data_IF_999365640223
#
_entry.id   IF_999365640223
#
_cell.length_a   1.000
_cell.length_b   1.000
_cell.length_c   1.000
_cell.angle_alpha   90.00
_cell.angle_beta   90.00
_cell.angle_gamma   90.00
#
_symmetry.space_group_name_H-M   'P 1'
#
loop_
_entity.id
_entity.type
_entity.pdbx_description
1 polymer ?
#
# COMPACT_ATOMS: atom_id res chain seq x y z
N UNK A 1 8.60 -12.98 4.26
CA UNK A 1 7.85 -12.51 5.50
C UNK A 1 8.69 -11.72 6.33
N UNK A 2 9.18 -12.26 7.24
CA UNK A 2 10.15 -11.41 8.36
C UNK A 2 10.19 -10.25 8.05
N UNK A 3 11.13 -9.73 6.54
CA UNK A 3 11.31 -8.31 6.25
C UNK A 3 9.83 -7.58 6.07
N UNK A 4 8.52 -7.62 5.24
CA UNK A 4 7.62 -7.19 5.57
C UNK A 4 6.50 -6.68 6.95
N UNK A 5 7.54 -7.39 8.07
CA UNK A 5 7.42 -7.24 9.54
C UNK A 5 8.24 -5.52 10.04
N UNK A 6 9.39 -5.48 9.50
CA UNK A 6 10.51 -4.99 9.81
C UNK A 6 10.30 -3.26 9.49
N UNK A 7 9.91 -2.69 10.23
CA UNK A 7 9.75 -0.72 10.26
C UNK A 7 10.69 -0.29 9.69
N UNK A 8 11.83 -1.16 10.15
CA UNK A 8 12.88 -0.14 9.77
C UNK A 8 13.67 -0.64 8.04
N UNK A 9 12.58 -1.93 7.06
CA UNK A 9 12.81 -2.41 6.18
C UNK A 9 11.60 -1.54 5.36
N UNK A 10 10.31 -1.74 5.46
CA UNK A 10 8.95 -1.19 4.86
C UNK A 10 8.55 0.15 5.53
N UNK A 11 8.14 1.17 4.41
CA UNK A 11 7.40 2.38 5.22
C UNK A 11 6.64 2.18 6.07
N UNK A 12 5.79 1.02 5.20
CA UNK A 12 4.19 0.91 5.75
C UNK A 12 4.57 -0.88 5.98
N UNK A 13 4.69 -1.60 7.20
CA UNK A 13 4.35 -2.51 7.51
C UNK A 13 3.37 -3.32 6.59
N UNK A 14 3.50 -4.67 6.15
CA UNK A 14 2.43 -5.41 5.70
C UNK A 14 2.11 -6.93 6.87
N UNK A 15 3.44 -7.00 7.88
CA UNK A 15 3.16 -7.90 8.37
C UNK A 15 2.90 -7.81 10.47
N UNK A 16 1.55 -7.84 10.95
CA UNK A 16 2.33 -7.88 12.38
C UNK A 16 3.08 -8.97 12.66
N UNK A 17 4.20 -8.59 13.79
CA UNK A 17 4.81 -10.10 14.10
C UNK A 17 5.26 -10.01 15.44
N UNK A 18 4.74 -11.01 16.20
CA UNK A 18 5.52 -11.55 17.22
C UNK A 18 6.90 -12.14 17.67
N UNK A 19 7.56 -11.82 18.35
CA UNK A 19 8.33 -12.38 18.82
C UNK A 19 9.62 -11.68 18.44
N UNK A 20 10.66 -12.36 18.34
CA UNK A 20 12.35 -11.46 17.64
C UNK A 20 12.36 -11.76 16.05
N UNK A 21 11.81 -10.95 15.40
CA UNK A 21 11.65 -10.55 13.98
C UNK A 21 13.17 -9.48 13.65
N UNK A 22 14.46 -9.81 14.16
CA UNK A 22 15.37 -9.02 13.93
C UNK A 22 15.55 -7.91 14.32
N UNK A 23 16.88 -7.36 13.57
CA UNK A 23 17.02 -5.81 14.31
C UNK A 23 18.04 -5.29 12.98
N UNK A 24 18.04 -3.88 12.66
CA UNK A 24 19.38 -4.08 11.69
C UNK A 24 20.65 -4.32 11.54
N UNK A 25 21.19 -4.93 12.82
CA UNK A 25 22.46 -5.40 12.99
C UNK A 25 22.32 -6.94 13.32
N UNK A 26 21.02 -8.13 13.82
CA UNK A 26 20.80 -8.95 14.00
C UNK A 26 19.61 -9.77 13.35
N UNK A 27 20.38 -10.72 12.85
CA UNK A 27 18.85 -11.68 12.24
C UNK A 27 17.87 -11.87 13.18
N UNK A 28 16.21 -12.64 12.84
CA UNK A 28 15.37 -13.12 13.31
C UNK A 28 15.27 -14.60 13.94
N UNK A 29 14.56 -14.60 15.02
CA UNK A 29 14.43 -16.17 15.42
C UNK A 29 13.72 -17.06 14.42
N UNK A 30 14.43 -18.11 14.86
CA UNK A 30 13.60 -19.37 13.74
C UNK A 30 12.09 -19.11 14.03
N UNK A 31 11.34 -19.57 12.53
CA UNK A 31 10.07 -19.71 12.61
C UNK A 31 9.42 -20.21 13.99
N UNK A 32 9.65 -21.30 14.31
CA UNK A 32 8.97 -22.23 15.57
C UNK A 32 9.04 -20.96 16.96
N UNK A 33 9.62 -19.80 16.74
CA UNK A 33 9.21 -19.08 18.11
C UNK A 33 8.64 -17.49 17.63
N UNK A 34 8.50 -17.47 16.38
CA UNK A 34 7.71 -16.20 16.10
C UNK A 34 6.10 -16.73 15.77
N UNK A 35 5.01 -15.38 16.11
CA UNK A 35 4.00 -15.78 15.40
C UNK A 35 3.52 -14.29 14.19
N UNK A 36 3.04 -14.58 13.56
CA UNK A 36 2.90 -13.49 12.19
C UNK A 36 1.10 -13.34 11.87
N UNK A 37 0.76 -12.06 11.99
CA UNK A 37 -0.73 -12.23 11.20
C UNK A 37 -0.12 -10.67 10.11
N UNK A 38 -1.20 -10.54 9.36
CA UNK A 38 -1.58 -9.38 8.38
C UNK A 38 -1.85 -8.09 9.35
N UNK A 39 -0.68 -6.99 9.33
CA UNK A 39 -0.93 -5.74 9.19
C UNK A 39 -1.92 -4.85 8.80
N UNK A 40 -2.64 -4.09 9.89
CA UNK A 40 -3.89 -3.57 9.41
C UNK A 40 -4.50 -2.65 7.83
N UNK A 41 -2.88 -2.46 7.47
CA UNK A 41 -2.94 -1.70 6.06
C UNK A 41 -2.76 -2.94 5.15
N UNK A 42 -2.49 -4.38 5.36
CA UNK A 42 -2.16 -5.13 4.67
C UNK A 42 -3.54 -5.93 3.89
N UNK A 43 -4.39 -5.82 4.48
CA UNK A 43 -6.12 -6.23 4.49
C UNK A 43 -6.37 -5.31 3.66
N UNK A 44 -5.84 -4.43 3.32
CA UNK A 44 -6.71 -3.18 2.21
C UNK A 44 -5.90 -3.70 0.81
N UNK A 45 -4.97 -4.60 1.00
CA UNK A 45 -3.90 -4.83 -0.52
C UNK A 45 -4.98 -6.10 -0.78
N UNK A 46 -5.98 -7.19 0.05
CA UNK A 46 -6.91 -8.06 -0.63
C UNK A 46 -8.05 -8.01 -0.60
N UNK A 47 -9.12 -6.46 0.45
CA UNK A 47 -9.86 -6.23 -0.11
C UNK A 47 -10.72 -6.70 -1.20
N UNK A 48 -12.19 -7.21 -1.15
CA UNK A 48 -13.18 -7.27 -2.43
C UNK A 48 -12.41 -8.15 -3.17
N UNK A 49 -11.80 -9.59 -2.91
CA UNK A 49 -11.43 -10.35 -4.17
C UNK A 49 -12.22 -11.27 -4.26
N UNK A 50 -13.71 -11.25 -3.30
CA UNK A 50 -14.83 -12.29 -3.65
C UNK A 50 -15.34 -11.59 -4.98
N UNK A 51 -15.19 -10.26 -5.14
CA UNK A 51 -15.96 -9.18 -5.86
C UNK A 51 -15.73 -8.86 -7.46
N UNK A 52 -15.13 -10.53 -7.94
CA UNK A 52 -14.29 -10.41 -9.41
C UNK A 52 -13.82 -8.91 -9.49
N UNK A 53 -12.56 -8.84 -8.81
CA UNK A 53 -11.88 -7.72 -9.08
C UNK A 53 -10.91 -7.30 -10.15
N UNK A 54 -10.56 -8.79 -9.51
CA UNK A 54 -8.87 -8.80 -10.47
C UNK A 54 -9.19 -10.80 -11.03
N UNK A 55 -8.34 -10.84 -11.76
CA UNK A 55 -7.91 -12.15 -12.49
C UNK A 55 -7.52 -13.72 -11.59
N UNK A 56 -7.90 -14.58 -11.43
CA UNK A 56 -7.62 -15.68 -11.13
C UNK A 56 -6.64 -16.54 -12.20
N UNK A 57 -5.63 -16.67 -11.65
CA UNK A 57 -5.24 -18.19 -12.40
C UNK A 57 -4.92 -19.59 -11.64
N UNK A 58 -4.54 -20.87 -12.20
CA UNK A 58 -4.58 -21.58 -11.45
C UNK A 58 -3.47 -22.02 -10.94
N UNK A 59 -2.71 -22.31 -9.72
CA UNK A 59 -1.60 -22.63 -8.76
C UNK A 59 -0.53 -23.51 -9.22
N UNK A 60 0.82 -23.70 -8.87
CA UNK A 60 1.63 -24.81 -9.58
C UNK A 60 1.13 -26.15 -10.00
N UNK A 61 -0.17 -26.84 -9.57
CA UNK A 61 -0.39 -27.68 -9.71
C UNK A 61 -1.65 -27.65 -9.88
N UNK A 62 -2.41 -26.81 -10.05
CA UNK A 62 -3.94 -26.93 -10.77
C UNK A 62 -4.81 -27.23 -9.53
N UNK A 63 -4.46 -27.07 -8.61
CA UNK A 63 -5.75 -27.78 -7.15
C UNK A 63 -6.19 -26.56 -7.29
N UNK A 64 -5.96 -25.83 -7.18
CA UNK A 64 -6.47 -24.38 -6.19
C UNK A 64 -6.25 -23.24 -7.27
N UNK A 65 -6.98 -22.03 -7.30
CA UNK A 65 -6.63 -20.77 -8.11
C UNK A 65 -5.54 -19.15 -7.03
N UNK A 66 -5.49 -18.53 -7.92
CA UNK A 66 -4.83 -17.40 -7.06
C UNK A 66 -4.87 -16.37 -7.89
N UNK A 67 -5.12 -15.05 -6.86
CA UNK A 67 -4.86 -13.89 -7.62
C UNK A 67 -3.71 -13.77 -8.73
N UNK A 68 -3.59 -13.42 -9.90
CA UNK A 68 -2.46 -13.09 -10.77
C UNK A 68 -1.94 -11.74 -10.06
N UNK A 69 -2.83 -10.60 -9.49
CA UNK A 69 -2.53 -9.45 -9.02
C UNK A 69 -3.45 -9.05 -7.74
N UNK A 70 -2.93 -8.08 -6.84
CA UNK A 70 -3.78 -8.31 -5.33
C UNK A 70 -4.69 -6.62 -6.33
N UNK A 71 -5.78 -6.51 -5.60
CA UNK A 71 -6.82 -5.40 -6.28
C UNK A 71 -5.78 -3.92 -5.39
N UNK A 72 -5.21 -4.06 -4.34
CA UNK A 72 -4.25 -2.88 -4.20
C UNK A 72 -5.07 -1.62 -3.45
N UNK A 73 -5.37 -1.33 -2.36
CA UNK A 73 -6.46 -0.38 -2.26
C UNK A 73 -5.16 0.86 -1.99
N UNK A 74 -3.89 0.72 -1.79
CA UNK A 74 -2.77 1.67 -2.24
C UNK A 74 -1.86 1.37 -2.80
N UNK A 75 -0.91 2.73 -2.77
CA UNK A 75 0.33 2.09 -4.33
C UNK A 75 1.17 2.00 -3.82
N UNK A 76 1.17 0.51 -3.16
CA UNK A 76 1.90 0.19 -2.11
C UNK A 76 3.67 -0.41 -2.93
N UNK A 77 3.80 -0.29 -4.40
CA UNK A 77 4.80 -0.31 -4.82
C UNK A 77 5.94 0.86 -4.48
N UNK A 78 5.14 2.24 -5.10
CA UNK A 78 5.82 3.68 -4.37
C UNK A 78 5.96 3.60 -3.32
N UNK A 79 4.84 2.99 -1.80
CA UNK A 79 4.67 3.85 -0.54
C UNK A 79 6.06 2.29 0.29
N UNK A 80 6.27 1.31 -0.27
CA UNK A 80 7.11 0.42 0.32
C UNK A 80 8.56 0.33 -0.26
N UNK A 81 8.50 0.56 -2.03
CA UNK A 81 9.86 0.03 -2.66
C UNK A 81 9.50 -1.03 -2.65
N UNK A 82 10.73 -1.49 -3.82
CA UNK A 82 10.98 -2.86 -3.49
C UNK A 82 12.70 -3.02 -4.30
N UNK A 83 12.92 -4.19 -4.20
CA UNK A 83 14.67 -4.05 -4.62
C UNK A 83 14.57 -5.75 -5.24
N UNK A 84 15.57 -6.38 -6.16
CA UNK A 84 15.41 -7.56 -6.64
C UNK A 84 16.59 -7.63 -7.60
N UNK A 85 17.18 -8.88 -7.67
CA UNK A 85 18.09 -8.70 -9.06
C UNK A 85 17.71 -10.20 -9.34
N UNK A 86 17.60 -9.70 -10.92
CA UNK A 86 16.83 -11.19 -11.95
C UNK A 86 18.25 -10.95 -12.93
N UNK A 87 17.91 -11.96 -13.93
CA UNK A 87 18.67 -12.29 -15.30
C UNK A 87 19.14 -10.87 -15.93
N UNK A 88 20.16 -10.20 -15.94
CA UNK A 88 20.16 -9.25 -17.05
C UNK A 88 19.58 -8.09 -16.42
N UNK A 89 18.95 -7.84 -15.64
CA UNK A 89 18.23 -6.46 -14.98
C UNK A 89 18.38 -6.86 -13.51
N UNK A 90 17.79 -5.75 -12.45
CA UNK A 90 18.01 -5.44 -11.17
C UNK A 90 16.94 -4.19 -11.04
N UNK A 91 16.17 -4.40 -10.10
CA UNK A 91 15.46 -3.28 -9.31
C UNK A 91 16.12 -2.80 -8.32
N UNK A 92 15.42 -1.12 -8.01
CA UNK A 92 16.06 -1.15 -6.35
C UNK A 92 15.15 0.57 -6.46
N UNK A 93 13.95 0.46 -5.44
CA UNK A 93 12.74 1.42 -5.96
C UNK A 93 13.37 2.08 -4.17
N UNK A 94 13.11 3.54 -4.05
CA UNK A 94 13.47 3.81 -2.81
C UNK A 94 11.77 4.22 -2.24
N UNK A 95 11.53 3.92 -0.80
CA UNK A 95 10.03 3.71 0.28
C UNK A 95 9.52 5.50 0.01
N UNK A 96 7.99 5.61 -0.06
CA UNK A 96 7.96 6.79 -0.49
C UNK A 96 6.42 7.05 0.68
N UNK A 97 6.13 8.54 1.52
CA UNK A 97 5.16 8.66 2.20
C UNK A 97 3.77 8.53 1.42
N UNK A 98 2.88 7.47 2.06
CA UNK A 98 1.94 7.01 1.63
C UNK A 98 0.83 8.56 1.54
N UNK A 99 0.91 9.29 2.56
CA UNK A 99 -0.73 10.52 2.08
C UNK A 99 0.00 11.35 1.17
N UNK A 100 1.01 11.30 1.01
CA UNK A 100 2.21 12.34 -0.77
C UNK A 100 1.62 11.12 -1.77
N UNK A 101 1.94 9.84 -1.84
CA UNK A 101 1.63 9.21 -3.04
C UNK A 101 0.22 9.37 -3.41
N UNK A 102 -0.40 9.07 -2.38
CA UNK A 102 -1.94 9.22 -2.63
C UNK A 102 -2.54 10.29 -2.95
N UNK A 103 -1.69 11.78 -2.04
CA UNK A 103 -2.61 12.79 -2.89
C UNK A 103 -2.12 12.89 -4.23
N UNK A 104 -0.88 12.74 -4.73
CA UNK A 104 -0.63 12.40 -6.26
C UNK A 104 -1.32 11.60 -7.36
N UNK A 105 -1.66 10.84 -6.66
CA UNK A 105 -2.65 9.75 -7.41
C UNK A 105 -4.08 10.35 -7.70
N UNK A 106 -4.81 11.05 -6.58
CA UNK A 106 -5.69 11.27 -6.46
C UNK A 106 -6.00 13.34 -7.55
N UNK A 107 -4.77 13.80 -7.32
CA UNK A 107 -4.49 14.61 -8.40
C UNK A 107 -4.52 14.11 -10.10
N UNK A 108 -4.11 13.08 -10.40
CA UNK A 108 -3.51 12.24 -11.23
C UNK A 108 -5.13 11.84 -11.86
N UNK A 109 -5.86 11.56 -10.68
CA UNK A 109 -7.05 10.91 -11.19
C UNK A 109 -8.03 12.14 -11.80
N UNK A 110 -8.30 13.48 -11.46
CA UNK A 110 -8.76 14.36 -11.13
C UNK A 110 -8.21 15.20 -12.70
N UNK A 111 -7.00 15.09 -12.97
CA UNK A 111 -6.09 15.83 -13.92
C UNK A 111 -5.02 15.13 -14.44
N UNK A 112 -5.59 13.93 -15.76
CA UNK A 112 -5.17 12.79 -15.99
C UNK A 112 -3.99 13.50 -17.04
N UNK A 113 -3.87 14.85 -17.65
CA UNK A 113 -2.95 14.99 -18.45
C UNK A 113 -1.86 15.74 -17.34
N UNK A 114 -1.90 15.44 -16.27
CA UNK A 114 -0.93 16.26 -15.72
C UNK A 114 0.36 16.25 -15.87
N UNK A 115 1.35 17.03 -15.44
CA UNK A 115 2.69 16.83 -15.64
C UNK A 115 3.46 16.13 -14.45
N UNK A 116 5.13 15.84 -14.87
CA UNK A 116 5.60 15.45 -13.34
C UNK A 116 6.11 16.21 -12.20
N UNK A 117 5.87 18.07 -13.03
CA UNK A 117 6.24 18.64 -12.37
C UNK A 117 5.09 19.11 -11.11
N UNK A 118 3.51 18.66 -11.77
CA UNK A 118 2.73 18.77 -11.22
C UNK A 118 2.58 17.79 -10.25
N UNK A 119 3.20 16.35 -10.12
CA UNK A 119 3.21 15.60 -9.42
C UNK A 119 4.14 15.39 -8.54
N UNK A 120 5.44 16.11 -8.71
CA UNK A 120 6.46 16.38 -8.04
C UNK A 120 6.25 17.32 -6.70
N UNK A 121 5.16 18.28 -6.43
CA UNK A 121 5.05 18.98 -5.53
C UNK A 121 3.86 18.71 -4.59
N UNK A 122 3.47 16.97 -5.03
CA UNK A 122 3.04 16.58 -3.82
C UNK A 122 3.82 15.18 -3.57
N UNK A 123 4.54 14.90 -4.25
CA UNK A 123 5.74 13.98 -3.60
C UNK A 123 7.36 14.90 -3.59
N UNK A 124 7.53 15.13 -3.16
CA UNK A 124 8.77 15.62 -3.47
C UNK A 124 10.15 15.24 -3.35
N UNK A 125 9.99 13.89 -2.88
CA UNK A 125 11.16 13.22 -2.96
C UNK A 125 10.62 11.85 -1.56
N UNK A 126 11.46 10.66 -1.72
CA UNK A 126 11.44 9.05 -1.01
C UNK A 126 11.38 9.68 0.52
N UNK A 127 10.29 8.77 0.97
CA UNK A 127 10.45 9.06 2.42
C UNK A 127 11.18 7.43 2.68
N UNK A 128 12.25 7.49 3.86
CA UNK A 128 12.57 6.38 4.05
C UNK A 128 12.13 5.70 5.36
N UNK A 129 12.03 4.76 5.70
CA UNK A 129 11.78 4.12 7.42
C UNK A 129 12.64 4.27 7.98
N UNK A 130 13.86 4.61 8.45
CA UNK A 130 14.68 4.56 9.33
C UNK A 130 14.74 6.76 9.10
N UNK A 131 14.34 7.39 8.45
CA UNK A 131 14.21 8.94 8.62
C UNK A 131 15.44 9.08 7.51
N UNK A 132 16.33 10.38 8.61
CA UNK A 132 17.19 10.56 7.62
C UNK A 132 17.35 11.71 6.90
N UNK A 133 18.33 12.17 6.14
CA UNK A 133 18.39 13.14 5.15
C UNK A 133 18.93 12.90 4.33
N UNK A 134 18.56 14.02 3.46
CA UNK A 134 18.64 13.80 1.39
C UNK A 134 19.32 15.04 1.44
N UNK A 135 19.96 15.00 0.61
CA UNK A 135 20.97 16.58 0.78
C UNK A 135 21.35 15.83 -1.24
N UNK A 136 20.56 17.53 -1.72
CA UNK A 136 20.67 17.00 -3.26
C UNK A 136 19.53 16.61 -3.81
N UNK A 137 19.04 17.10 -4.73
CA UNK A 137 17.65 16.34 -5.31
C UNK A 137 17.51 16.10 -6.63
N UNK A 138 18.38 16.68 -7.14
CA UNK A 138 18.60 16.71 -8.79
C UNK A 138 18.32 14.92 -9.01
N UNK A 139 19.37 14.07 -8.25
CA UNK A 139 19.11 12.57 -8.87
C UNK A 139 17.96 11.96 -8.46
N UNK A 140 16.64 12.38 -7.57
CA UNK A 140 15.33 12.28 -7.28
C UNK A 140 14.57 13.06 -8.67
N UNK A 141 15.31 13.90 -9.02
CA UNK A 141 14.26 14.49 -10.28
C UNK A 141 14.54 13.63 -11.25
N UNK A 142 16.15 13.49 -11.88
CA UNK A 142 16.81 12.31 -12.80
C UNK A 142 15.36 11.01 -12.75
N UNK A 143 15.46 10.49 -11.56
CA UNK A 143 15.34 8.97 -11.25
C UNK A 143 13.58 9.23 -11.46
N UNK A 144 12.85 10.02 -11.16
CA UNK A 144 11.57 10.74 -11.50
C UNK A 144 10.72 10.98 -13.37
N UNK A 145 11.81 11.46 -13.53
CA UNK A 145 11.76 11.35 -15.31
C UNK A 145 11.82 10.07 -15.75
N UNK A 146 12.77 9.47 -15.44
CA UNK A 146 13.36 8.50 -16.25
C UNK A 146 13.38 6.79 -15.31
N UNK A 147 13.20 7.19 -14.40
CA UNK A 147 13.22 5.63 -13.28
C UNK A 147 14.41 5.61 -13.33
N UNK A 148 16.10 6.09 -13.30
CA UNK A 148 17.26 6.36 -12.79
C UNK A 148 17.69 7.46 -12.05
N UNK A 149 18.43 7.29 -10.85
CA UNK A 149 18.91 8.54 -10.47
C UNK A 149 19.76 8.11 -9.31
N UNK A 150 20.35 8.96 -8.83
CA UNK A 150 21.04 8.70 -7.17
C UNK A 150 21.16 9.51 -6.59
N UNK A 151 20.90 9.25 -5.06
CA UNK A 151 21.00 10.91 -4.30
C UNK A 151 21.39 10.13 -2.89
N UNK A 152 21.98 11.04 -1.85
CA UNK A 152 23.08 10.68 -0.99
C UNK A 152 21.87 10.80 0.17
N UNK A 153 22.43 9.82 1.44
CA UNK A 153 21.72 9.78 2.47
C UNK A 153 22.38 10.07 3.37
N UNK A 154 21.83 10.86 4.50
CA UNK A 154 23.18 12.03 5.47
C UNK A 154 22.52 11.11 6.91
N UNK A 155 23.45 10.36 7.69
CA UNK A 155 22.74 10.32 9.37
C UNK A 155 22.36 11.85 9.74
N UNK A 156 21.61 11.73 10.81
CA UNK A 156 21.45 12.64 11.80
C UNK A 156 22.04 12.78 12.91
N UNK A 157 22.45 13.97 13.25
CA UNK A 157 23.35 14.27 13.85
C UNK A 157 23.26 15.90 14.89
N UNK A 158 24.05 15.74 16.58
CA UNK A 158 23.95 16.91 17.11
C UNK A 158 25.00 16.40 17.91
N UNK A 159 25.46 17.83 17.67
CA UNK A 159 26.75 18.21 18.36
C UNK A 159 26.43 18.95 19.94
N UNK A 160 26.74 17.70 20.76
CA UNK A 160 26.77 17.76 22.44
C UNK A 160 27.45 17.89 22.92
N UNK A 161 27.49 18.47 24.24
CA UNK A 161 28.38 19.06 25.54
C UNK A 161 28.35 17.49 26.23
N UNK A 162 28.83 16.56 26.15
CA UNK A 162 28.94 15.50 27.38
C UNK A 162 29.49 15.59 28.71
N UNK A 163 30.21 16.72 28.61
CA UNK A 163 30.74 16.99 29.74
C UNK A 163 31.09 18.16 29.80
N UNK A 164 31.83 19.27 30.91
CA UNK A 164 32.51 20.19 30.95
C UNK A 164 33.56 20.67 29.96
N UNK A 165 34.09 19.30 29.99
CA UNK A 165 35.83 19.46 28.72
C UNK A 165 35.48 18.17 27.58
N UNK A 166 34.24 17.53 27.89
CA UNK A 166 34.03 16.66 26.04
C UNK A 166 32.96 17.19 25.45
N UNK A 167 33.03 17.43 23.91
CA UNK A 167 32.30 17.59 23.33
C UNK A 167 32.09 16.32 22.78
N UNK A 168 30.85 15.92 21.90
CA UNK A 168 30.41 14.19 21.27
C UNK A 168 29.84 14.82 20.24
N UNK A 169 29.46 13.80 18.98
CA UNK A 169 28.45 13.83 17.99
C UNK A 169 27.81 12.59 18.71
N UNK A 170 26.10 12.98 18.61
CA UNK A 170 25.03 12.13 19.23
C UNK A 170 24.53 12.33 17.56
N UNK A 171 24.03 10.18 17.04
CA UNK A 171 23.94 10.41 15.48
C UNK A 171 22.52 9.51 16.85
N UNK A 172 21.18 10.44 15.58
CA UNK A 172 20.25 9.51 16.02
C UNK A 172 18.83 9.18 15.32
N UNK A 173 19.59 9.44 13.80
CA UNK A 173 18.78 8.53 12.94
C UNK A 173 20.30 7.86 11.79
N UNK A 174 20.28 7.04 10.85
CA UNK A 174 20.84 6.58 10.29
C UNK A 174 20.54 6.33 8.81
N UNK A 175 21.23 6.60 7.95
CA UNK A 175 21.06 5.67 6.57
C UNK A 175 20.04 4.60 6.29
N UNK A 176 19.47 4.31 4.86
CA UNK A 176 18.93 3.77 5.03
C UNK A 176 19.01 1.92 4.98
N UNK A 177 18.85 1.14 5.44
CA UNK A 177 19.36 -0.49 5.92
C UNK A 177 20.54 -0.40 6.29
N UNK A 178 21.20 0.78 6.92
CA UNK A 178 22.49 1.22 7.79
C UNK A 178 22.14 0.87 9.52
N UNK A 179 22.36 -0.50 9.81
CA UNK A 179 22.55 -0.42 11.55
C UNK A 179 23.94 0.37 12.08
N UNK A 180 23.81 1.03 13.63
CA UNK A 180 24.94 1.42 14.59
C UNK A 180 26.23 0.60 14.25
N UNK A 181 26.12 -1.09 14.25
CA UNK A 181 27.44 -2.11 14.59
C UNK A 181 28.28 -1.88 13.28
N UNK A 182 27.82 -1.57 11.95
CA UNK A 182 28.26 -1.49 10.77
C UNK A 182 28.95 -0.23 10.99
N UNK A 183 28.34 1.04 11.47
CA UNK A 183 28.99 2.04 11.58
C UNK A 183 30.57 2.04 12.38
N UNK A 184 30.49 1.47 13.77
CA UNK A 184 30.57 1.72 14.51
C UNK A 184 32.26 0.79 13.92
N UNK A 185 31.86 -0.20 13.37
CA UNK A 185 33.35 -1.06 12.37
C UNK A 185 33.71 -0.03 11.96
N UNK A 186 33.57 0.54 10.97
CA UNK A 186 33.84 1.29 9.92
C UNK A 186 34.75 2.21 10.11
N UNK A 187 34.12 2.79 11.36
CA UNK A 187 34.31 4.62 11.84
C UNK A 187 36.28 3.73 12.73
N UNK A 188 36.36 2.39 13.06
CA UNK A 188 37.46 1.83 14.08
C UNK A 188 38.14 1.54 12.97
N UNK A 189 37.60 1.08 11.68
CA UNK A 189 38.82 0.48 10.69
C UNK A 189 39.33 1.99 10.12
N UNK A 190 38.70 3.36 9.65
CA UNK A 190 39.34 4.48 9.56
C UNK A 190 40.05 4.75 10.87
N UNK A 191 39.84 4.91 12.00
CA UNK A 191 40.77 5.23 12.50
C UNK A 191 42.47 4.36 13.04
N UNK A 192 41.98 3.18 12.83
CA UNK A 192 42.92 2.81 12.73
C UNK A 192 44.00 2.68 11.55
N UNK A 193 43.33 2.92 10.39
CA UNK A 193 43.88 3.24 9.14
C UNK A 193 44.23 4.91 9.13
N UNK A 194 44.22 5.36 10.14
CA UNK A 194 44.71 6.68 9.96
C UNK A 194 43.99 7.92 9.20
N UNK A 195 42.78 6.94 8.69
CA UNK A 195 41.87 8.45 7.67
C UNK A 195 41.33 9.18 8.65
N UNK A 196 40.60 8.63 9.54
CA UNK A 196 39.81 9.50 10.71
C UNK A 196 40.99 9.12 11.74
N UNK A 197 40.61 11.02 12.14
CA UNK A 197 41.22 11.13 13.83
C UNK A 197 40.15 12.51 14.40
N UNK A 198 40.36 12.02 15.76
CA UNK A 198 40.10 13.11 16.48
C UNK A 198 38.55 12.74 17.16
N UNK A 199 38.44 10.71 17.28
CA UNK A 199 37.69 10.26 18.08
C UNK A 199 38.38 9.93 19.12
N UNK A 200 37.90 9.89 20.46
CA UNK A 200 38.36 9.39 21.44
C UNK A 200 37.53 8.14 21.99
N UNK A 201 36.07 7.93 21.80
CA UNK A 201 35.53 7.06 22.20
C UNK A 201 34.33 6.86 21.51
N UNK A 202 33.46 5.65 21.00
CA UNK A 202 32.19 5.63 20.18
C UNK A 202 31.59 4.32 21.26
N UNK A 203 30.08 5.18 22.09
CA UNK A 203 29.21 4.21 22.78
C UNK A 203 27.84 4.47 22.12
N UNK A 204 27.25 3.01 22.09
CA UNK A 204 26.15 2.75 21.41
C UNK A 204 24.96 2.70 22.63
N UNK A 205 23.71 3.88 22.91
CA UNK A 205 23.39 3.84 23.95
C UNK A 205 21.67 3.59 23.21
N UNK A 206 21.76 2.99 21.58
CA UNK A 206 20.39 2.87 21.06
C UNK A 206 19.95 1.57 22.30
N UNK A 207 18.37 1.67 22.08
CA UNK A 207 17.68 0.95 22.75
C UNK A 207 16.33 0.66 22.47
N UNK A 208 14.69 -0.11 22.84
CA UNK A 208 13.78 -0.02 22.23
C UNK A 208 12.87 1.18 22.88
N UNK A 209 13.01 1.87 23.82
CA UNK A 209 12.61 2.90 24.31
C UNK A 209 12.60 4.22 23.99
N UNK A 210 14.46 4.27 23.36
CA UNK A 210 14.60 5.63 23.36
C UNK A 210 15.06 5.80 21.83
N UNK A 211 15.53 4.38 20.89
CA UNK A 211 15.47 4.40 19.27
C UNK A 211 17.34 3.88 19.20
N UNK A 212 17.49 4.88 18.21
CA UNK A 212 19.40 5.37 18.09
C UNK A 212 19.82 5.94 18.62
N UNK A 213 20.88 5.86 19.63
CA UNK A 213 21.51 6.75 19.98
C UNK A 213 22.97 6.62 20.24
N UNK A 214 23.82 6.47 19.09
CA UNK A 214 25.06 6.86 18.80
C UNK A 214 26.03 7.90 19.13
N UNK A 215 26.54 7.94 20.11
CA UNK A 215 27.63 9.01 20.96
C UNK A 215 28.79 8.75 20.76
N UNK A 216 29.66 9.70 19.56
CA UNK A 216 30.82 9.14 18.95
C UNK A 216 31.69 10.75 20.20
N UNK A 217 32.69 10.08 21.03
CA UNK A 217 33.40 11.32 21.71
C UNK A 217 34.53 11.86 20.99
N UNK A 218 34.41 13.12 20.82
CA UNK A 218 35.88 13.46 20.79
C UNK A 218 36.72 14.08 21.48
N UNK A 219 38.02 13.94 20.50
CA UNK A 219 39.07 14.10 21.59
C UNK A 219 39.19 16.11 21.69
N UNK A 220 39.93 16.72 22.77
CA UNK A 220 40.26 17.97 22.98
C UNK A 220 41.04 18.67 21.82
N UNK A 221 40.54 19.31 21.78
CA UNK A 221 40.99 20.47 20.86
C UNK A 221 40.75 20.14 19.23
N UNK A 222 39.75 19.45 18.51
CA UNK A 222 39.34 19.08 17.33
C UNK A 222 37.80 19.57 17.17
N UNK A 223 37.92 20.00 16.04
CA UNK A 223 36.27 20.36 15.43
C UNK A 223 35.65 20.16 15.20
N UNK A 224 34.28 19.71 16.19
CA UNK A 224 33.53 18.57 15.63
C UNK A 224 32.85 18.96 14.53
N UNK A 225 32.42 19.87 14.25
CA UNK A 225 31.98 19.62 12.39
C UNK A 225 33.33 19.60 11.18
N UNK A 226 34.36 19.42 11.39
CA UNK A 226 35.31 19.20 10.78
C UNK A 226 35.38 17.24 11.00
N UNK A 227 35.27 16.96 12.17
CA UNK A 227 35.40 15.08 12.10
C UNK A 227 34.09 14.63 11.67
N UNK A 228 32.65 15.12 11.76
CA UNK A 228 31.55 15.16 11.46
C UNK A 228 31.53 14.62 9.74
N UNK A 229 32.39 15.58 8.98
CA UNK A 229 32.79 15.56 8.01
C UNK A 229 33.48 14.43 7.60
N UNK A 230 34.48 13.80 8.25
CA UNK A 230 35.57 12.71 7.75
C UNK A 230 34.46 11.59 7.96
N UNK A 231 33.26 11.75 9.03
CA UNK A 231 32.29 10.76 9.55
C UNK A 231 31.87 10.33 8.20
N UNK A 232 31.21 11.80 7.60
CA UNK A 232 30.19 10.84 6.39
C UNK A 232 31.38 10.64 5.25
N UNK A 233 32.39 11.32 4.91
CA UNK A 233 33.68 10.73 3.97
C UNK A 233 33.94 9.19 4.12
N UNK A 234 34.09 8.91 5.69
CA UNK A 234 34.82 7.30 5.50
C UNK A 234 34.02 6.42 6.71
N UNK A 235 32.85 6.18 6.77
CA UNK A 235 31.99 5.85 7.53
C UNK A 235 30.39 5.46 6.98
N UNK A 236 29.69 4.97 6.89
CA UNK A 236 28.16 4.56 6.35
C UNK A 236 27.51 5.59 7.21
N UNK A 237 27.90 6.51 7.77
CA UNK A 237 26.85 7.65 8.04
C UNK A 237 26.42 8.01 6.81
N UNK A 238 27.14 8.48 5.71
CA UNK A 238 26.73 8.95 4.50
C UNK A 238 26.42 7.70 3.68
N UNK A 239 25.51 7.46 2.64
CA UNK A 239 25.61 6.84 2.26
C UNK A 239 24.86 6.88 0.67
N UNK A 240 25.22 6.04 -0.50
CA UNK A 240 24.54 6.42 -1.82
C UNK A 240 23.41 5.45 -2.03
N UNK A 241 22.08 6.04 -2.12
CA UNK A 241 21.10 4.98 -2.61
C UNK A 241 20.74 5.59 -4.29
N UNK A 242 21.07 4.82 -5.05
CA UNK A 242 20.90 4.46 -6.46
C UNK A 242 19.50 3.78 -6.71
N UNK A 243 18.26 4.86 -7.59
CA UNK A 243 17.34 4.43 -7.76
C UNK A 243 17.30 3.56 -9.20
N UNK A 244 16.73 2.60 -9.26
CA UNK A 244 16.35 1.88 -10.51
C UNK A 244 15.44 1.01 -10.51
N UNK A 245 14.20 1.96 -11.07
CA UNK A 245 13.06 1.37 -11.14
C UNK A 245 12.00 0.58 -12.37
N UNK A 246 12.55 -0.52 -12.04
CA UNK A 246 12.11 -1.78 -13.21
C UNK A 246 11.46 -2.45 -12.32
N UNK A 247 9.93 -2.29 -13.44
CA UNK A 247 9.31 -3.52 -12.98
C UNK A 247 8.23 -3.71 -13.93
N UNK A 248 7.10 -5.05 -13.57
CA UNK A 248 6.35 -5.71 -14.73
C UNK A 248 5.21 -4.97 -15.04
N UNK A 249 5.02 -4.59 -16.24
CA UNK A 249 3.78 -4.03 -16.87
C UNK A 249 3.56 -4.95 -18.38
N UNK A 250 2.27 -5.32 -17.84
CA UNK A 250 1.72 -6.66 -18.68
C UNK A 250 2.32 -7.54 -18.80
N UNK A 251 3.09 -8.20 -17.99
CA UNK A 251 4.23 -9.33 -17.46
C UNK A 251 5.54 -9.04 -18.46
N UNK A 252 5.86 -7.70 -18.72
CA UNK A 252 7.16 -7.15 -19.64
C UNK A 252 7.76 -6.15 -18.50
N UNK A 253 9.28 -6.48 -18.55
CA UNK A 253 9.88 -5.34 -17.53
C UNK A 253 10.21 -4.40 -18.18
N UNK A 254 9.73 -3.05 -17.58
CA UNK A 254 10.02 -1.92 -17.66
C UNK A 254 10.74 -0.72 -16.98
N UNK A 255 11.32 0.34 -17.38
CA UNK A 255 12.02 1.33 -16.71
C UNK A 255 11.18 2.35 -16.59
N UNK A 256 10.35 3.06 -15.43
CA UNK A 256 9.86 3.53 -15.52
C UNK A 256 9.88 5.13 -14.28
N UNK A 257 9.38 6.07 -15.09
CA UNK A 257 9.75 7.29 -14.06
C UNK A 257 8.19 7.45 -12.88
N UNK A 258 8.33 8.10 -12.28
CA UNK A 258 7.00 8.29 -10.92
C UNK A 258 5.96 8.75 -11.83
N UNK A 259 5.71 9.76 -12.36
CA UNK A 259 4.16 9.84 -13.33
C UNK A 259 3.59 8.29 -14.19
N UNK A 260 4.76 7.43 -14.67
CA UNK A 260 4.38 6.59 -15.38
C UNK A 260 3.62 5.53 -14.15
N UNK A 261 4.53 5.27 -13.91
CA UNK A 261 4.10 4.04 -12.36
C UNK A 261 3.06 4.27 -11.53
N UNK A 262 2.36 6.13 -11.37
CA UNK A 262 1.43 6.24 -10.85
C UNK A 262 0.17 6.14 -11.87
N UNK A 263 0.31 6.60 -13.34
CA UNK A 263 -0.73 6.04 -14.22
C UNK A 263 -0.88 4.59 -14.34
N UNK A 264 -0.19 3.84 -14.37
CA UNK A 264 -0.16 2.35 -13.91
C UNK A 264 -1.26 1.64 -12.91
N UNK A 265 -0.82 2.73 -11.48
CA UNK A 265 -1.05 1.92 -10.24
C UNK A 265 -3.10 3.01 -10.57
N UNK A 266 -3.07 3.83 -10.93
CA UNK A 266 -4.14 4.62 -10.96
C UNK A 266 -5.09 3.73 -12.04
N UNK A 267 -4.88 3.13 -13.34
CA UNK A 267 -5.51 2.72 -14.22
C UNK A 267 -6.13 1.23 -13.44
N UNK A 268 -4.99 0.44 -12.81
CA UNK A 268 -5.64 -0.47 -12.43
C UNK A 268 -6.52 -0.46 -11.05
N UNK A 269 -6.62 0.63 -10.16
CA UNK A 269 -7.39 0.74 -9.55
C UNK A 269 -8.98 1.60 -9.71
N UNK A 270 -8.62 2.07 -11.11
CA UNK A 270 -10.28 1.99 -11.68
C UNK A 270 -10.57 0.84 -12.43
N UNK A 271 -9.76 -0.04 -12.72
CA UNK A 271 -10.51 -0.89 -13.38
C UNK A 271 -10.49 -1.87 -12.16
N UNK A 272 -10.15 -2.01 -10.80
CA UNK A 272 -10.57 -3.05 -10.07
C UNK A 272 -11.86 -2.05 -9.27
N UNK A 273 -12.02 -1.06 -9.13
CA UNK A 273 -13.45 -0.23 -8.42
C UNK A 273 -14.47 -0.52 -9.91
N UNK A 274 -14.17 -0.39 -11.23
CA UNK A 274 -15.26 -0.58 -12.57
C UNK A 274 -15.97 -2.11 -11.99
N UNK A 275 -15.07 -3.20 -11.95
CA UNK A 275 -15.35 -4.46 -11.86
C UNK A 275 -15.81 -4.65 -10.49
N UNK A 276 -15.53 -4.15 -9.34
CA UNK A 276 -16.23 -4.12 -8.11
C UNK A 276 -17.79 -3.68 -8.59
N UNK A 277 -17.87 -2.75 -9.16
CA UNK A 277 -19.24 -1.95 -8.96
C UNK A 277 -20.43 -3.04 -10.01
N UNK A 278 -19.47 -3.19 -11.53
CA UNK A 278 -20.72 -4.43 -12.23
C UNK A 278 -20.72 -5.77 -11.69
N UNK A 279 -20.04 -6.50 -10.52
CA UNK A 279 -20.24 -7.23 -10.10
C UNK A 279 -21.40 -7.04 -9.05
N UNK A 280 -21.55 -5.77 -7.92
CA UNK A 280 -22.39 -5.89 -7.65
C UNK A 280 -23.47 -5.21 -7.90
N UNK A 281 -23.52 -4.93 -9.02
CA UNK A 281 -24.66 -4.33 -10.26
C UNK A 281 -25.59 -5.28 -10.25
N UNK A 282 -25.11 -6.30 -11.08
CA UNK A 282 -25.06 -7.94 -11.51
C UNK A 282 -25.93 -8.23 -10.10
N UNK A 283 -25.10 -8.38 -9.23
CA UNK A 283 -25.97 -9.06 -7.96
C UNK A 283 -27.26 -8.60 -7.61
N UNK A 284 -26.91 -7.31 -7.81
CA UNK A 284 -28.44 -6.43 -6.85
C UNK A 284 -29.66 -6.94 -7.79
N UNK A 285 -29.23 -6.69 -9.35
CA UNK A 285 -29.79 -6.93 -10.19
C UNK A 285 -30.97 -8.28 -10.70
N UNK A 286 -29.75 -9.56 -10.00
CA UNK A 286 -30.33 -10.83 -9.73
C UNK A 286 -31.26 -10.92 -8.42
N UNK A 287 -31.02 -10.15 -7.47
CA UNK A 287 -31.75 -10.54 -6.47
C UNK A 287 -33.29 -9.25 -6.94
N UNK A 288 -33.16 -8.33 -7.48
CA UNK A 288 -34.08 -7.50 -7.92
C UNK A 288 -35.27 -8.44 -8.76
N UNK A 289 -34.71 -9.10 -9.73
CA UNK A 289 -35.52 -10.12 -10.36
C UNK A 289 -36.11 -11.10 -9.40
N UNK A 290 -35.63 -11.64 -8.72
CA UNK A 290 -35.77 -12.65 -7.77
C UNK A 290 -37.25 -12.40 -7.10
N UNK A 291 -37.17 -11.02 -6.48
CA UNK A 291 -38.06 -10.03 -5.48
C UNK A 291 -39.22 -9.75 -6.11
N UNK A 292 -38.89 -9.22 -7.30
CA UNK A 292 -40.15 -8.52 -8.39
C UNK A 292 -41.03 -10.08 -8.83
N UNK A 293 -40.74 -11.43 -8.87
CA UNK A 293 -41.39 -12.94 -9.39
C UNK A 293 -41.87 -13.14 -8.10
N UNK A 294 -41.26 -12.88 -6.86
CA UNK A 294 -41.72 -12.92 -5.93
C UNK A 294 -43.34 -11.88 -5.27
N UNK A 295 -42.99 -11.13 -5.29
CA UNK A 295 -44.31 -10.12 -5.53
C UNK A 295 -45.07 -10.53 -6.50
N UNK A 296 -45.08 -10.75 -7.54
CA UNK A 296 -46.22 -11.20 -8.66
C UNK A 296 -46.37 -12.27 -8.26
N UNK A 297 -45.95 -13.11 -7.32
CA UNK A 297 -46.69 -14.54 -6.78
C UNK A 297 -47.19 -14.24 -4.97
N UNK A 298 -47.16 -13.36 -4.55
CA UNK A 298 -47.75 -12.90 -3.60
C UNK A 298 -48.88 -12.05 -3.61
N UNK A 299 -48.69 -11.36 -4.57
CA UNK A 299 -50.04 -10.66 -5.17
C UNK A 299 -51.40 -11.75 -5.63
N UNK A 300 -51.05 -12.98 -6.14
CA UNK A 300 -52.15 -13.88 -6.08
C UNK A 300 -51.74 -15.52 -5.50
N UNK A 301 -51.31 -14.99 -4.61
CA UNK A 301 -51.16 -16.42 -3.88
C UNK A 301 -51.96 -18.13 -4.06
N UNK A 302 -53.45 -17.51 -3.91
CA UNK A 302 -53.73 -18.78 -3.94
C UNK A 302 -54.14 -19.53 -5.18
N UNK A 303 -53.91 -19.03 -6.34
CA UNK A 303 -53.72 -19.36 -7.99
C UNK A 303 -52.45 -20.13 -8.36
N UNK A 304 -51.35 -19.67 -7.52
CA UNK A 304 -50.27 -20.23 -7.25
C UNK A 304 -50.14 -21.25 -6.96
N UNK A 305 -50.81 -21.59 -5.66
CA UNK A 305 -50.73 -22.48 -4.53
C UNK A 305 -51.58 -23.35 -5.73
N UNK A 306 -52.82 -23.53 -6.71
CA UNK A 306 -53.59 -24.06 -6.86
C UNK A 306 -52.91 -24.67 -8.15
N UNK A 307 -51.78 -23.68 -9.42
CA UNK A 307 -50.59 -24.39 -10.03
C UNK A 307 -50.14 -24.95 -9.94
N UNK A 308 -49.56 -25.00 -8.40
CA UNK A 308 -48.73 -25.98 -7.97
C UNK A 308 -49.36 -27.10 -6.98
N UNK A 309 -50.21 -27.05 -7.08
CA UNK A 309 -51.16 -29.01 -6.24
C UNK A 309 -51.47 -29.25 -7.32
N UNK A 310 -52.03 -28.82 -8.51
CA UNK A 310 -52.81 -29.58 -9.50
C UNK A 310 -51.72 -29.82 -10.64
N UNK A 311 -50.61 -29.64 -10.43
CA UNK A 311 -49.42 -30.20 -11.48
C UNK A 311 -48.65 -31.64 -10.33
N UNK A 312 -48.58 -32.58 -11.47
CA UNK A 312 -48.31 -33.82 -11.31
C UNK A 312 -46.60 -34.08 -10.75
N UNK A 313 -46.02 -33.12 -11.11
CA UNK A 313 -44.35 -32.74 -11.49
C UNK A 313 -44.17 -31.41 -11.11
N UNK A 314 -43.15 -31.03 -10.09
CA UNK A 314 -42.12 -29.84 -10.70
C UNK A 314 -42.05 -29.16 -11.65
N UNK A 315 -41.51 -29.73 -13.01
CA UNK A 315 -41.58 -29.05 -13.84
C UNK A 315 -42.23 -28.39 -14.30
N UNK A 316 -43.60 -29.42 -14.62
CA UNK A 316 -44.78 -29.16 -15.19
C UNK A 316 -45.65 -27.74 -14.78
N UNK A 317 -45.21 -27.93 -13.13
CA UNK A 317 -45.59 -26.64 -11.73
C UNK A 317 -45.30 -25.33 -12.49
N UNK A 318 -43.55 -25.56 -13.02
CA UNK A 318 -42.84 -24.36 -13.80
C UNK A 318 -43.10 -23.65 -14.76
N UNK A 319 -43.41 -24.79 -15.59
CA UNK A 319 -43.75 -24.63 -17.05
C UNK A 319 -45.23 -23.29 -17.00
N UNK A 320 -46.13 -24.23 -16.34
CA UNK A 320 -47.20 -23.57 -15.90
C UNK A 320 -47.15 -21.87 -15.26
N UNK A 321 -46.51 -21.37 -14.23
CA UNK A 321 -46.14 -20.93 -13.40
C UNK A 321 -45.51 -19.30 -14.81
N UNK A 322 -44.51 -19.71 -15.52
CA UNK A 322 -43.45 -19.49 -16.35
C UNK A 322 -44.87 -18.83 -17.29
N UNK A 323 -45.40 -19.38 -18.03
CA UNK A 323 -46.32 -19.27 -18.83
C UNK A 323 -47.95 -18.63 -18.27
N UNK A 324 -48.14 -18.18 -16.96
CA UNK A 324 -49.63 -17.95 -16.67
C UNK A 324 -48.75 -16.18 -16.00
N UNK A 325 -48.20 -16.02 -15.41
CA UNK A 325 -47.36 -15.14 -15.01
C UNK A 325 -46.27 -14.48 -15.64
N UNK A 326 -45.97 -14.58 -17.26
CA UNK A 326 -44.74 -14.25 -17.30
C UNK A 326 -43.15 -14.58 -17.03
N UNK A 327 -43.42 -15.09 -15.98
CA UNK A 327 -42.17 -15.49 -14.83
C UNK A 327 -40.57 -16.49 -15.97
N UNK A 328 -39.53 -15.73 -15.50
CA UNK A 328 -38.08 -16.29 -15.99
C UNK A 328 -38.25 -17.46 -14.85
N UNK A 329 -37.37 -18.87 -15.83
CA UNK A 329 -37.22 -19.96 -15.18
C UNK A 329 -36.84 -19.95 -13.50
N UNK A 330 -35.90 -19.11 -14.02
CA UNK A 330 -35.10 -19.10 -12.32
C UNK A 330 -36.15 -17.82 -10.79
N UNK A 331 -37.09 -17.34 -11.68
CA UNK A 331 -38.01 -16.59 -11.02
C UNK A 331 -39.08 -17.61 -10.16
N UNK A 332 -39.78 -19.10 -11.37
CA UNK A 332 -40.39 -19.72 -11.45
C UNK A 332 -39.50 -20.90 -10.48
N UNK A 333 -38.78 -21.36 -10.49
CA UNK A 333 -37.58 -22.14 -9.11
C UNK A 333 -37.79 -21.54 -7.94
N UNK A 334 -37.46 -20.05 -7.92
CA UNK A 334 -37.41 -19.83 -6.48
C UNK A 334 -38.81 -19.62 -5.95
N UNK A 335 -39.93 -19.45 -6.45
CA UNK A 335 -41.23 -19.55 -5.94
C UNK A 335 -41.33 -20.65 -5.76
N UNK A 336 -41.11 -21.83 -6.44
CA UNK A 336 -41.11 -23.39 -6.08
C UNK A 336 -40.71 -23.39 -4.51
N UNK A 337 -39.58 -23.16 -4.22
CA UNK A 337 -38.73 -23.21 -3.25
C UNK A 337 -38.89 -22.37 -1.97
N UNK A 338 -40.16 -21.17 -2.56
CA UNK A 338 -41.18 -20.44 -1.24
C UNK A 338 -41.51 -21.11 0.32
N UNK A 339 -40.77 -20.41 1.45
CA UNK A 339 -41.02 -21.15 2.56
C UNK A 339 -42.57 -20.72 2.97
N UNK A 340 -43.51 -21.53 3.40
CA UNK A 340 -45.19 -21.29 3.91
C UNK A 340 -45.34 -19.51 4.77
N UNK A 341 -44.15 -19.40 6.11
CA UNK A 341 -43.74 -18.23 6.76
C UNK A 341 -43.39 -17.27 5.50
N UNK A 342 -42.95 -17.07 4.75
CA UNK A 342 -43.17 -15.89 3.84
C UNK A 342 -44.12 -14.97 3.15
N UNK A 343 -45.47 -16.34 3.27
CA UNK A 343 -46.52 -15.62 2.67
C UNK A 343 -47.41 -14.61 4.21
N UNK A 344 -46.71 -14.05 4.70
CA UNK A 344 -47.54 -13.40 6.06
C UNK A 344 -47.45 -12.32 5.23
N UNK A 345 -48.33 -11.22 5.70
CA UNK A 345 -48.18 -10.00 5.34
C UNK A 345 -47.27 -9.12 5.80
N UNK A 346 -46.44 -9.36 6.40
CA UNK A 346 -45.27 -8.78 7.00
C UNK A 346 -43.84 -9.11 6.24
N UNK A 347 -44.04 -10.39 5.82
CA UNK A 347 -42.97 -10.32 4.45
C UNK A 347 -43.22 -10.05 3.48
N UNK A 348 -44.27 -9.77 3.20
CA UNK A 348 -44.74 -8.73 1.26
C UNK A 348 -44.46 -7.43 1.94
N UNK A 349 -44.57 -6.42 3.07
CA UNK A 349 -44.14 -5.45 2.95
C UNK A 349 -42.26 -5.55 3.27
N UNK A 350 -41.56 -6.01 3.61
CA UNK A 350 -40.36 -6.57 3.69
C UNK A 350 -39.51 -6.86 2.26
N UNK A 351 -40.73 -7.38 1.54
CA UNK A 351 -40.25 -7.47 0.12
C UNK A 351 -39.95 -6.64 -0.90
N UNK A 352 -41.36 -5.88 -0.40
CA UNK A 352 -41.87 -4.08 -1.21
C UNK A 352 -40.57 -3.04 -0.80
N UNK A 353 -39.93 -3.35 0.54
CA UNK A 353 -38.92 -2.31 1.01
C UNK A 353 -37.43 -2.84 0.42
N UNK A 354 -37.65 -4.00 0.35
CA UNK A 354 -36.40 -4.64 -0.47
C UNK A 354 -36.19 -4.47 -2.20
N UNK A 355 -37.33 -4.40 -2.37
CA UNK A 355 -37.31 -4.15 -3.76
C UNK A 355 -37.34 -2.49 -3.86
N UNK A 356 -37.86 -1.37 -3.37
CA UNK A 356 -37.00 -0.19 -3.50
C UNK A 356 -35.82 -0.04 -3.51
N UNK A 357 -35.38 -0.48 -2.10
CA UNK A 357 -34.07 -0.34 -2.04
C UNK A 357 -33.25 -0.81 -2.77
N UNK A 358 -33.38 -2.28 -3.82
CA UNK A 358 -32.84 -2.80 -4.59
C UNK A 358 -32.42 -1.84 -5.76
N UNK A 359 -33.62 -1.06 -6.04
CA UNK A 359 -34.25 -0.14 -7.57
C UNK A 359 -33.23 1.16 -7.07
N UNK A 360 -33.16 1.47 -5.74
CA UNK A 360 -32.20 2.82 -5.32
C UNK A 360 -30.89 2.16 -5.50
N UNK A 361 -30.30 1.15 -5.32
CA UNK A 361 -28.60 0.72 -4.81
C UNK A 361 -28.10 0.40 -6.58
N UNK A 362 -29.77 -0.22 -7.41
CA UNK A 362 -28.96 -0.16 -8.60
C UNK A 362 -28.59 1.34 -9.32
N UNK A 363 -29.67 1.97 -9.38
CA UNK A 363 -29.58 3.00 -9.71
C UNK A 363 -28.28 3.97 -9.70
N UNK A 364 -27.78 3.41 -8.55
CA UNK A 364 -26.50 4.23 -8.22
C UNK A 364 -25.42 4.06 -8.77
N UNK A 365 -25.33 2.63 -8.25
CA UNK A 365 -24.46 1.83 -9.04
C UNK A 365 -24.50 1.59 -10.88
N UNK A 366 -25.45 2.18 -11.29
CA UNK A 366 -25.57 2.34 -13.08
C UNK A 366 -25.32 3.71 -13.06
N UNK A 367 -25.21 4.48 -12.17
CA UNK A 367 -24.78 5.95 -12.46
C UNK A 367 -23.55 5.90 -12.76
N UNK A 368 -22.96 5.41 -11.36
CA UNK A 368 -21.31 4.84 -11.36
C UNK A 368 -20.59 4.83 -12.74
N UNK A 369 -21.21 3.74 -13.20
CA UNK A 369 -21.22 2.58 -14.11
C UNK A 369 -20.78 3.86 -15.64
N UNK A 370 -21.96 4.29 -15.38
CA UNK A 370 -22.52 5.17 -16.72
C UNK A 370 -21.82 6.54 -16.99
N UNK A 371 -20.96 6.75 -15.59
CA UNK A 371 -20.14 8.31 -15.46
C UNK A 371 -18.91 8.30 -15.25
N UNK A 372 -17.72 7.97 -16.19
CA UNK A 372 -16.11 8.01 -15.60
C UNK A 372 -15.82 8.71 -14.38
N UNK A 373 -16.48 9.82 -14.63
CA UNK A 373 -16.15 11.08 -13.50
C UNK A 373 -16.58 10.74 -12.46
N UNK A 374 -17.77 10.05 -12.03
CA UNK A 374 -18.22 9.34 -10.62
C UNK A 374 -17.68 8.21 -10.06
N UNK A 375 -16.92 7.16 -11.35
CA UNK A 375 -15.86 6.45 -11.25
C UNK A 375 -14.97 6.71 -10.14
N UNK A 376 -13.99 7.63 -11.14
CA UNK A 376 -12.87 8.35 -10.70
C UNK A 376 -12.90 9.04 -9.22
N UNK A 377 -14.23 10.17 -9.29
CA UNK A 377 -14.69 10.66 -7.34
C UNK A 377 -14.66 9.45 -6.34
N UNK A 378 -15.42 8.22 -6.75
CA UNK A 378 -15.66 7.02 -6.09
C UNK A 378 -13.65 6.67 -5.65
N UNK A 379 -13.24 6.40 -6.53
CA UNK A 379 -11.44 5.77 -6.59
C UNK A 379 -10.95 6.62 -5.63
N UNK A 380 -11.40 7.92 -6.09
CA UNK A 380 -10.21 9.65 -5.07
C UNK A 380 -10.53 9.54 -3.78
N UNK A 381 -12.33 9.25 -3.55
CA UNK A 381 -12.43 9.10 -2.38
C UNK A 381 -12.25 7.68 -1.44
N UNK A 382 -12.05 6.26 -1.70
CA UNK A 382 -11.51 5.60 -1.49
C UNK A 382 -10.31 5.56 -0.96
N UNK A 383 -9.18 6.23 -2.04
CA UNK A 383 -7.87 6.63 -1.74
C UNK A 383 -7.67 7.46 -0.66
N UNK A 384 -8.71 8.30 -0.90
CA UNK A 384 -8.70 9.54 0.68
C UNK A 384 -8.75 8.85 1.53
N UNK A 385 -9.81 8.27 2.11
CA UNK A 385 -9.93 7.26 3.89
C UNK A 385 -8.68 6.34 3.98
N UNK A 386 -8.25 5.69 3.14
CA UNK A 386 -6.93 5.11 3.50
C UNK A 386 -5.99 6.17 3.35
N UNK A 387 -5.12 7.21 2.64
CA UNK A 387 -4.77 7.68 3.89
C UNK A 387 -4.93 8.46 5.03
N UNK A 388 -5.98 8.81 5.25
CA UNK A 388 -6.56 9.32 6.76
C UNK A 388 -6.36 8.26 7.60
N UNK A 389 -6.94 6.69 7.11
CA UNK A 389 -6.78 5.59 8.33
C UNK A 389 -5.34 5.08 8.41
N UNK A 390 -4.18 5.47 7.73
CA UNK A 390 -2.68 4.33 7.72
C UNK A 390 -2.15 5.81 7.18
N UNK A 391 -1.84 6.93 7.04
CA UNK A 391 -0.90 8.05 7.02
C UNK A 391 -0.26 8.41 8.16
N UNK A 392 1.20 8.98 7.55
CA UNK A 392 1.99 9.10 8.87
C UNK A 392 3.25 10.50 8.36
N UNK A 393 2.97 11.18 9.13
CA UNK A 393 4.10 12.29 8.41
C UNK A 393 5.41 11.77 8.04
N UNK A 394 5.98 12.76 7.06
CA UNK A 394 7.22 12.32 6.63
C UNK A 394 8.44 12.33 7.41
N UNK A 395 9.06 11.35 7.41
CA UNK A 395 10.42 10.67 8.06
C UNK A 395 11.62 11.58 7.70
N UNK A 396 11.52 11.61 6.51
CA UNK A 396 13.06 11.94 5.90
C UNK A 396 13.08 13.57 5.50
N UNK A 397 14.47 14.18 6.15
CA UNK A 397 14.02 15.59 5.65
C UNK A 397 14.97 15.68 4.29
N UNK A 398 14.22 16.67 3.86
CA UNK A 398 15.16 16.70 1.73
C UNK A 398 15.75 17.81 2.13
N UNK A 399 17.01 18.01 1.91
CA UNK A 399 17.54 19.58 1.47
C UNK A 399 18.20 19.65 0.13
N UNK A 400 17.51 20.72 -0.44
CA UNK A 400 18.03 21.42 -1.88
C UNK A 400 19.73 21.02 -2.31
N UNK A 401 20.42 21.74 -0.72
CA UNK A 401 21.93 21.91 -1.13
C UNK A 401 22.41 21.44 0.19
N UNK A 402 23.88 21.35 0.55
CA UNK A 402 24.29 21.36 1.43
C UNK A 402 24.30 22.89 2.74
N UNK A 403 24.02 22.91 3.01
CA UNK A 403 23.52 24.17 4.19
C UNK A 403 25.02 24.19 4.55
N UNK A 404 25.71 24.86 4.06
CA UNK A 404 27.10 25.38 4.17
C UNK A 404 27.56 26.44 5.93
N UNK A 405 27.72 25.98 6.58
CA UNK A 405 28.09 26.85 7.60
C UNK A 405 29.22 27.23 7.54
N UNK A 406 28.99 28.78 7.64
CA UNK A 406 29.97 29.25 7.43
C UNK A 406 31.60 29.26 8.22
N UNK A 407 32.32 28.74 7.17
CA UNK A 407 33.69 28.82 7.77
C UNK A 407 34.03 29.75 8.58
N UNK A 408 33.95 30.31 9.92
CA UNK A 408 34.70 31.29 10.85
C UNK A 408 35.98 31.01 10.11
N UNK A 409 36.41 32.73 9.58
CA UNK A 409 37.81 32.86 9.21
C UNK A 409 38.90 32.58 10.16
#
# INVERSE_FOLDING_TARGET
>A
MVRMAQDFSLRLPLIDGHGNFGSLDDGPAAPRYTEARLAAAALTLTDHLDEDVVDFVPNYDNQLTQPDVLPAAFPNLLVNGATGIAVGMATNMAPHNLVEVISAARHLIDNPDATLEDIMRFVPGPDLPTGGRIVGLDGIREAYATGRGSFKTRAKVEIEQLSARRTGLVVTELPYMVGPEKVIEKIKDAVNGKKLTGISDIVDLTDRKHGLRLVIELKNGFNPNAVLQQLYRYSPMEDSFGINNVTLVDGQPQTLGLLQLLSVYVDHRITVVRRRTAFRLAKKMDRLHLVEGLLIAIVDIDEVIQIIRSSDEVAAARERLMSIYDLTEVQANYILELRLRQLTKYSRIELEKEQEQLRREIAELEAILGSDQLLRELVSGELGEIAEKYGTPRRTVLLESEAVSPTVA
#
